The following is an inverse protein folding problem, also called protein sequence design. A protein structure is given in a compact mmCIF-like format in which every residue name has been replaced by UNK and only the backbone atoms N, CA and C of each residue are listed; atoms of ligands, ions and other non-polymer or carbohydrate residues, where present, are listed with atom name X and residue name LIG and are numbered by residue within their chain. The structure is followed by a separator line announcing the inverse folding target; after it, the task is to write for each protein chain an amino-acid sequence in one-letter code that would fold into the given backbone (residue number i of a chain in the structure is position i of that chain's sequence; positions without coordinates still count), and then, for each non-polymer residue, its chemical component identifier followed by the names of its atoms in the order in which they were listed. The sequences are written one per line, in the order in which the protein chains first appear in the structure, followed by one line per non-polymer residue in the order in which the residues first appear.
data_IF_423727487215
#
_entry.id   IF_423727487215
#
_cell.length_a   1.000
_cell.length_b   1.000
_cell.length_c   1.000
_cell.angle_alpha   90.00
_cell.angle_beta   90.00
_cell.angle_gamma   90.00
#
_symmetry.space_group_name_H-M   'P 1'
#
loop_
_entity.id
_entity.type
_entity.pdbx_description
1 polymer ?
#
# COMPACT_ATOMS: atom_id res chain seq x y z
N UNK A 1 -10.14 7.78 12.10
CA UNK A 1 -8.41 8.05 12.07
C UNK A 1 -7.99 7.86 10.67
N UNK A 2 -6.83 8.92 9.90
CA UNK A 2 -6.66 8.88 8.79
C UNK A 2 -5.48 8.09 8.58
N UNK A 3 -5.12 7.38 7.56
CA UNK A 3 -4.48 5.85 7.24
C UNK A 3 -3.78 6.55 5.88
N UNK A 4 -2.72 6.43 5.61
CA UNK A 4 -1.88 6.39 4.24
C UNK A 4 -1.15 4.49 4.06
N UNK A 5 -1.30 4.17 3.30
CA UNK A 5 -1.19 3.22 2.91
C UNK A 5 -0.38 2.64 1.72
N UNK A 6 0.74 1.77 1.61
CA UNK A 6 1.43 2.17 0.72
C UNK A 6 1.22 0.66 -0.19
N UNK A 7 0.63 0.67 -1.80
CA UNK A 7 0.72 -0.35 -2.84
C UNK A 7 1.65 -0.65 -3.50
N UNK A 8 1.87 -1.66 -3.79
CA UNK A 8 3.06 -2.18 -4.11
C UNK A 8 2.47 -3.58 -5.58
N UNK A 9 2.62 -3.66 -6.47
CA UNK A 9 2.47 -4.80 -7.59
C UNK A 9 3.72 -5.19 -8.76
N UNK A 10 3.69 -6.15 -8.91
CA UNK A 10 4.62 -6.58 -10.14
C UNK A 10 4.61 -7.30 -10.90
N UNK A 11 3.11 -7.97 -10.75
CA UNK A 11 2.56 -9.26 -11.61
C UNK A 11 0.93 -8.76 -11.67
N UNK A 12 0.66 -8.39 -13.03
CA UNK A 12 -0.29 -7.59 -13.86
C UNK A 12 -0.66 -6.41 -12.88
N UNK A 13 0.50 -5.36 -12.71
CA UNK A 13 0.56 -4.25 -11.43
C UNK A 13 -0.51 -3.51 -12.16
N UNK A 14 -1.15 -3.02 -13.08
CA UNK A 14 -1.67 -2.32 -13.79
C UNK A 14 -3.23 -2.72 -12.79
N UNK A 15 -3.63 -3.59 -13.20
CA UNK A 15 -4.68 -4.20 -12.76
C UNK A 15 -4.91 -4.48 -11.39
N UNK A 16 -4.51 -5.40 -11.04
CA UNK A 16 -3.94 -5.47 -9.03
C UNK A 16 -4.25 -4.01 -8.45
N UNK A 17 -3.06 -3.47 -8.95
CA UNK A 17 -3.40 -1.57 -8.56
C UNK A 17 -5.12 -0.82 -8.28
N UNK A 18 -5.13 -1.80 -9.54
CA UNK A 18 -6.73 -0.45 -9.71
C UNK A 18 -7.80 -1.59 -9.31
N UNK A 19 -7.81 -2.70 -8.99
CA UNK A 19 -8.35 -3.77 -8.30
C UNK A 19 -8.69 -3.34 -6.41
N UNK A 20 -7.12 -3.26 -6.32
CA UNK A 20 -7.25 -2.27 -4.75
C UNK A 20 -7.59 -1.58 -4.60
N UNK A 21 -7.30 -0.29 -5.56
CA UNK A 21 -8.27 0.82 -5.41
C UNK A 21 -9.71 0.95 -5.38
N UNK A 22 -10.48 0.01 -5.84
CA UNK A 22 -11.37 0.21 -6.01
C UNK A 22 -12.05 -0.65 -4.82
N UNK A 23 -11.46 -1.15 -4.18
CA UNK A 23 -11.43 -2.28 -3.21
C UNK A 23 -11.76 -1.52 -1.81
N UNK A 24 -10.71 -0.33 -1.77
CA UNK A 24 -9.91 0.54 -0.79
C UNK A 24 -10.92 1.56 -0.22
N UNK A 25 -11.77 1.54 -1.94
CA UNK A 25 -12.81 3.05 -1.73
C UNK A 25 -14.19 2.97 -0.90
N UNK A 26 -14.22 1.09 -1.34
CA UNK A 26 -15.39 0.59 -0.38
C UNK A 26 -15.25 1.01 1.20
N UNK A 27 -13.98 0.68 1.61
CA UNK A 27 -13.71 0.81 3.22
C UNK A 27 -13.09 1.81 3.86
N UNK A 28 -12.92 2.74 3.03
CA UNK A 28 -12.22 4.03 3.75
C UNK A 28 -13.16 5.69 2.80
N UNK A 29 -13.08 6.50 3.76
CA UNK A 29 -13.64 7.82 2.94
C UNK A 29 -12.27 8.44 2.84
N UNK A 30 -13.10 9.94 2.13
CA UNK A 30 -11.99 10.93 1.77
C UNK A 30 -10.97 10.56 1.13
N UNK A 31 -10.87 9.47 0.38
CA UNK A 31 -10.13 9.12 -0.39
C UNK A 31 -9.24 10.04 -1.51
N UNK A 32 -7.81 9.77 -1.47
CA UNK A 32 -6.35 10.66 -2.25
C UNK A 32 -5.77 9.34 -2.36
N UNK A 33 -5.01 10.16 -3.64
CA UNK A 33 -4.35 8.71 -4.27
C UNK A 33 -2.82 10.19 -5.08
N UNK A 34 -1.69 9.40 -4.79
CA UNK A 34 -0.45 9.73 -5.19
C UNK A 34 -0.32 9.27 -6.40
N UNK A 35 0.41 9.63 -7.66
CA UNK A 35 0.81 9.14 -8.73
C UNK A 35 1.14 8.12 -8.69
N UNK A 36 1.62 7.33 -9.81
CA UNK A 36 1.92 5.86 -9.60
C UNK A 36 3.57 6.03 -10.29
N UNK A 37 4.20 5.72 -9.08
CA UNK A 37 5.81 5.34 -9.61
C UNK A 37 6.35 4.32 -9.78
N UNK A 38 6.85 4.01 -11.20
CA UNK A 38 7.70 2.78 -11.50
C UNK A 38 9.33 2.68 -10.87
N UNK A 39 8.99 1.62 -10.49
CA UNK A 39 10.49 1.11 -9.96
C UNK A 39 10.92 -0.52 -10.03
N UNK A 40 12.12 -0.44 -9.86
CA UNK A 40 12.93 -1.73 -10.15
C UNK A 40 12.98 -2.93 -9.07
N UNK A 41 12.49 -4.40 -9.24
CA UNK A 41 12.54 -5.23 -8.67
C UNK A 41 13.76 -5.20 -7.63
N UNK A 42 13.75 -5.20 -6.39
CA UNK A 42 14.79 -4.97 -5.18
C UNK A 42 14.81 -6.52 -5.23
N UNK A 43 16.16 -7.42 -5.03
CA UNK A 43 16.63 -8.27 -4.45
C UNK A 43 16.43 -9.63 -5.12
N UNK A 44 15.70 -9.22 -6.66
CA UNK A 44 15.36 -10.71 -7.39
C UNK A 44 15.51 -10.39 -9.08
N UNK A 45 15.52 -10.88 -10.12
CA UNK A 45 14.96 -10.15 -11.45
C UNK A 45 13.09 -10.82 -11.47
N UNK A 46 12.56 -9.50 -12.28
CA UNK A 46 11.76 -9.58 -12.24
C UNK A 46 11.13 -8.38 -13.13
N UNK A 47 9.57 -8.46 -13.44
CA UNK A 47 9.09 -7.49 -13.74
C UNK A 47 8.99 -5.70 -12.83
N UNK A 48 9.23 -4.50 -13.22
CA UNK A 48 9.22 -3.47 -12.24
C UNK A 48 8.14 -3.28 -11.52
N UNK A 49 8.44 -2.97 -10.00
CA UNK A 49 6.84 -2.50 -9.58
C UNK A 49 6.10 -1.06 -9.70
N UNK A 50 5.13 -1.30 -9.86
CA UNK A 50 4.05 -0.37 -9.52
C UNK A 50 4.00 0.48 -8.23
N UNK A 51 4.30 1.14 -7.35
CA UNK A 51 4.14 1.62 -6.16
C UNK A 51 3.18 3.22 -6.05
N UNK A 52 2.12 3.03 -5.15
CA UNK A 52 1.67 4.25 -4.95
C UNK A 52 1.15 4.53 -3.22
N UNK A 53 1.18 5.71 -3.14
CA UNK A 53 0.19 5.72 -1.92
C UNK A 53 -1.01 5.92 -1.59
N UNK A 54 -1.74 5.44 -0.91
CA UNK A 54 -3.10 6.27 -1.10
C UNK A 54 -3.46 6.33 -0.15
N UNK A 55 -4.13 7.66 0.23
CA UNK A 55 -4.86 8.34 2.03
C UNK A 55 -6.15 7.84 2.51
N UNK A 56 -6.83 7.73 3.15
CA UNK A 56 -8.82 7.63 3.34
C UNK A 56 -8.50 7.65 4.98
N UNK A 57 -9.78 8.09 5.45
CA UNK A 57 -10.03 7.80 6.71
C UNK A 57 -11.15 6.99 6.94
N UNK A 58 -10.86 6.42 8.17
CA UNK A 58 -11.64 4.96 8.83
C UNK A 58 -11.84 4.92 10.27
N UNK A 59 -13.02 4.23 10.96
CA UNK A 59 -13.22 4.04 12.39
C UNK A 59 -12.60 3.01 12.54
N UNK A 60 -11.88 1.84 11.62
CA UNK A 60 -11.29 0.56 12.25
C UNK A 60 -9.86 0.80 12.77
N UNK A 61 -9.55 0.55 13.88
CA UNK A 61 -8.39 0.40 14.69
C UNK A 61 -7.59 0.03 13.43
N UNK A 62 -6.07 -0.06 13.94
CA UNK A 62 -4.85 -0.58 12.99
C UNK A 62 -5.02 -1.98 12.95
N UNK A 63 -5.58 -2.99 13.47
CA UNK A 63 -5.34 -4.42 13.56
C UNK A 63 -6.75 -4.71 12.65
N UNK A 64 -7.67 -4.24 12.84
CA UNK A 64 -8.97 -4.48 11.94
C UNK A 64 -8.58 -3.77 10.33
N UNK A 65 -8.20 -3.04 10.71
CA UNK A 65 -7.76 -2.33 8.84
C UNK A 65 -6.99 -2.89 8.23
N UNK A 66 -5.61 -3.88 8.88
CA UNK A 66 -4.58 -4.80 8.46
C UNK A 66 -5.02 -5.87 7.93
N UNK A 67 -6.21 -6.58 8.72
CA UNK A 67 -7.20 -7.72 8.32
C UNK A 67 -8.05 -7.49 6.68
N UNK A 68 -8.89 -6.12 6.71
CA UNK A 68 -8.97 -6.12 5.21
C UNK A 68 -8.00 -5.71 4.44
N UNK A 69 -6.96 -5.41 4.69
CA UNK A 69 -5.93 -5.12 3.65
C UNK A 69 -5.14 -6.90 3.50
N UNK A 70 -4.90 -7.13 4.10
CA UNK A 70 -4.26 -8.69 4.03
C UNK A 70 -5.95 -9.56 2.96
N UNK A 71 -7.30 -9.39 3.27
CA UNK A 71 -7.70 -10.05 2.72
C UNK A 71 -8.04 -9.50 1.17
N UNK A 72 -7.85 -8.27 1.01
CA UNK A 72 -8.11 -7.29 -0.47
C UNK A 72 -6.75 -8.35 -1.28
N UNK A 73 -5.44 -8.03 -0.92
CA UNK A 73 -4.10 -8.78 -0.81
C UNK A 73 -4.58 -10.34 -1.69
N UNK A 74 -4.97 -11.42 -0.68
CA UNK A 74 -5.42 -12.58 -0.78
C UNK A 74 -6.18 -12.74 -2.25
N UNK A 75 -7.21 -12.08 -2.24
CA UNK A 75 -7.95 -11.66 -3.66
C UNK A 75 -7.35 -11.37 -4.50
N UNK A 76 -6.24 -10.38 -4.59
CA UNK A 76 -5.65 -10.85 -5.86
C UNK A 76 -4.89 -12.07 -6.08
N UNK A 77 -5.06 -13.36 -5.52
CA UNK A 77 -4.23 -14.03 -5.91
C UNK A 77 -2.81 -14.20 -5.32
N UNK A 78 -2.17 -13.48 -4.13
CA UNK A 78 -1.22 -13.18 -3.77
C UNK A 78 -0.83 -14.51 -2.95
N UNK A 79 0.40 -15.06 -3.14
CA UNK A 79 1.22 -16.34 -2.42
C UNK A 79 1.77 -15.59 -1.38
N UNK A 80 1.97 -16.22 -0.04
CA UNK A 80 2.99 -15.79 1.04
C UNK A 80 4.01 -16.66 1.61
N UNK A 81 3.90 -17.47 0.71
CA UNK A 81 4.60 -18.82 1.13
C UNK A 81 6.36 -18.46 0.60
N UNK A 82 6.48 -17.25 -0.03
CA UNK A 82 7.77 -17.04 -1.18
C UNK A 82 8.67 -16.71 -0.70
N UNK A 83 10.15 -16.00 -1.24
CA UNK A 83 11.06 -15.41 -0.24
C UNK A 83 10.54 -13.81 -0.30
N UNK A 84 10.68 -13.37 0.31
CA UNK A 84 11.16 -12.00 1.31
C UNK A 84 10.56 -11.15 0.41
N UNK A 85 11.58 -11.09 -0.71
CA UNK A 85 11.71 -10.00 -1.82
C UNK A 85 11.42 -10.83 -3.24
N UNK A 86 10.36 -11.02 -3.40
CA UNK A 86 9.71 -11.96 -4.68
C UNK A 86 8.84 -11.22 -5.66
N UNK A 87 8.40 -11.31 -6.62
CA UNK A 87 7.25 -11.25 -7.20
C UNK A 87 6.35 -10.85 -6.64
N UNK A 88 5.12 -10.15 -6.32
CA UNK A 88 3.97 -9.98 -5.58
C UNK A 88 2.57 -9.47 -6.40
N UNK A 89 1.55 -10.22 -6.29
CA UNK A 89 0.38 -9.49 -7.09
C UNK A 89 0.00 -8.41 -6.79
N UNK A 90 0.16 -8.23 -5.19
CA UNK A 90 -0.19 -6.97 -4.28
C UNK A 90 -0.18 -6.84 -3.21
N UNK A 91 1.08 -5.68 -2.71
CA UNK A 91 1.32 -5.70 -1.03
C UNK A 91 0.41 -4.33 -1.10
N UNK A 92 -0.27 -4.09 0.28
CA UNK A 92 -0.56 -3.09 0.60
C UNK A 92 -0.36 -3.58 2.22
N UNK A 93 0.35 -1.81 2.34
CA UNK A 93 0.96 -2.09 4.34
C UNK A 93 0.74 -0.63 4.49
N UNK A 94 0.24 -0.45 5.60
CA UNK A 94 -0.06 0.81 6.70
C UNK A 94 1.19 1.32 7.11
N UNK A 95 1.40 2.82 6.41
CA UNK A 95 2.80 3.19 6.56
C UNK A 95 2.47 4.86 7.46
N UNK A 96 1.56 5.24 7.70
CA UNK A 96 1.06 6.38 8.67
C UNK A 96 -0.04 6.02 8.85
N UNK A 97 -0.47 6.29 10.41
CA UNK A 97 -1.74 6.50 11.02
C UNK A 97 -1.83 8.00 11.65
N UNK A 98 -2.95 8.57 11.48
CA UNK A 98 -3.42 9.80 11.88
C UNK A 98 -4.25 10.07 12.44
N UNK A 99 -4.04 10.54 14.12
CA UNK A 99 -5.71 10.98 14.69
C UNK A 99 -5.45 12.61 14.74
N UNK A 100 -6.01 13.35 14.21
CA UNK A 100 -6.20 14.88 14.20
C UNK A 100 -4.68 15.02 13.23
N UNK A 101 -3.85 15.94 13.96
CA UNK A 101 -2.71 16.17 13.85
C UNK A 101 -1.39 14.98 14.57
N UNK A 102 -1.91 14.26 14.80
CA UNK A 102 -1.09 13.33 15.85
C UNK A 102 -0.56 11.88 15.15
N UNK A 103 0.78 11.96 15.03
CA UNK A 103 1.23 10.43 14.62
C UNK A 103 0.69 9.05 15.55
N UNK A 104 -0.22 8.52 15.56
CA UNK A 104 -0.67 7.14 16.12
C UNK A 104 0.75 6.35 15.64
N UNK A 105 0.64 6.33 14.21
CA UNK A 105 1.97 5.02 13.89
C UNK A 105 2.29 5.69 12.66
N UNK A 106 3.85 5.69 12.69
CA UNK A 106 4.60 5.66 11.80
C UNK A 106 5.88 4.31 11.00
N UNK A 107 5.40 3.85 9.65
CA UNK A 107 6.77 3.04 9.47
C UNK A 107 7.99 3.36 9.16
N UNK A 108 8.74 2.53 9.72
CA UNK A 108 10.20 2.49 9.32
C UNK A 108 10.42 2.39 7.97
N UNK A 109 9.60 1.93 7.14
CA UNK A 109 9.71 1.85 5.60
C UNK A 109 9.48 2.98 5.04
N UNK A 110 8.79 4.40 5.71
CA UNK A 110 9.08 5.64 4.96
C UNK A 110 10.27 6.18 5.09
N UNK A 111 11.34 5.45 6.20
CA UNK A 111 12.37 6.22 5.85
C UNK A 111 13.77 5.45 5.11
N UNK A 112 13.56 3.94 4.65
CA UNK A 112 14.24 3.13 4.21
C UNK A 112 13.63 3.00 2.91
N UNK A 113 12.63 3.18 2.13
CA UNK A 113 12.71 3.20 0.91
C UNK A 113 11.85 4.32 0.21
N UNK A 114 12.35 4.65 -0.83
CA UNK A 114 11.74 5.68 -1.58
C UNK A 114 10.93 5.70 -2.53
N UNK A 115 10.00 4.21 -3.09
CA UNK A 115 9.04 3.41 -3.48
C UNK A 115 7.88 4.26 -2.19
N UNK A 116 8.30 4.07 -1.13
CA UNK A 116 7.40 4.64 0.02
C UNK A 116 6.95 5.96 0.43
N UNK A 117 8.50 6.84 0.56
CA UNK A 117 8.46 8.59 1.09
C UNK A 117 8.00 9.19 -0.36
N UNK A 118 8.88 8.94 -1.45
CA UNK A 118 8.39 9.58 -2.65
C UNK A 118 6.69 9.86 -3.25
N UNK A 119 6.11 8.75 -3.05
CA UNK A 119 4.75 9.06 -3.32
C UNK A 119 3.77 9.91 -2.05
N UNK A 120 4.74 9.01 -1.23
CA UNK A 120 3.51 9.69 0.29
C UNK A 120 3.73 11.37 0.28
N UNK A 121 5.10 11.75 0.09
CA UNK A 121 5.46 13.53 -0.40
C UNK A 121 3.98 14.24 -0.92
N UNK A 122 3.60 13.26 -1.99
CA UNK A 122 2.60 14.16 -2.82
C UNK A 122 1.06 14.70 -1.73
N UNK A 123 0.79 13.53 -1.03
CA UNK A 123 -0.42 13.73 0.16
C UNK A 123 0.08 14.83 1.39
N UNK A 124 1.20 14.33 1.74
CA UNK A 124 1.27 15.32 2.80
C UNK A 124 1.57 16.59 2.67
#
# INVERSE_FOLDING_TARGET
MKYYLSLGSNINAEENIAFATEELNKILSNVTISSTHKTKAEGFEGDDFLNLVLAGDSELNFDSLNKELKTIEDSSGRKRDVPKFSARTLDIDIVLQLDGDEIVFESDEIKKYLFVSEPLKELI
#
